data_IF_068712558857
#
_entry.id   IF_068712558857
#
_cell.length_a   1.000
_cell.length_b   1.000
_cell.length_c   1.000
_cell.angle_alpha   90.00
_cell.angle_beta   90.00
_cell.angle_gamma   90.00
#
_symmetry.space_group_name_H-M   'P 1'
#
loop_
_entity.id
_entity.type
_entity.pdbx_description
1 polymer ?
#
# COMPACT_ATOMS: atom_id res chain seq x y z
N UNK A 1 32.94 -28.68 27.69
CA UNK A 1 31.61 -27.57 27.98
C UNK A 1 31.51 -26.74 26.88
N UNK A 2 32.51 -25.68 27.18
CA UNK A 2 32.92 -24.94 25.96
C UNK A 2 33.36 -25.11 24.65
N UNK A 3 33.90 -26.32 24.47
CA UNK A 3 33.46 -26.53 22.65
C UNK A 3 32.61 -27.33 22.46
N UNK A 4 31.98 -27.99 23.40
CA UNK A 4 30.67 -28.34 22.68
C UNK A 4 29.19 -27.13 22.59
N UNK A 5 29.67 -26.53 23.07
CA UNK A 5 28.63 -24.99 23.13
C UNK A 5 29.08 -24.42 21.65
N UNK A 6 30.35 -24.36 21.30
CA UNK A 6 31.01 -23.88 19.87
C UNK A 6 30.40 -24.43 18.76
N UNK A 7 30.58 -25.79 18.57
CA UNK A 7 30.37 -26.88 17.64
C UNK A 7 28.85 -26.79 17.70
N UNK A 8 27.90 -26.31 18.73
CA UNK A 8 26.78 -26.53 18.33
C UNK A 8 26.10 -25.47 17.84
N UNK A 9 26.61 -23.99 18.15
CA UNK A 9 26.21 -22.35 17.72
C UNK A 9 27.01 -22.51 16.47
N UNK A 10 28.06 -23.23 15.99
CA UNK A 10 28.33 -23.51 14.96
C UNK A 10 27.31 -23.98 13.19
N UNK A 11 26.79 -25.23 13.94
CA UNK A 11 25.66 -25.97 13.45
C UNK A 11 24.36 -25.31 13.50
N UNK A 12 24.21 -24.40 14.20
CA UNK A 12 23.03 -23.01 14.11
C UNK A 12 22.93 -22.27 13.55
N UNK A 13 23.91 -21.87 12.80
CA UNK A 13 23.45 -20.50 11.58
C UNK A 13 22.47 -21.29 10.74
N UNK A 14 21.80 -20.10 10.67
CA UNK A 14 20.35 -19.99 9.68
C UNK A 14 20.34 -18.80 8.57
N UNK A 15 20.35 -18.43 7.48
CA UNK A 15 20.42 -18.08 6.90
C UNK A 15 18.71 -17.26 7.16
N UNK A 16 18.77 -16.02 7.78
CA UNK A 16 17.27 -15.45 8.10
C UNK A 16 16.68 -15.05 6.59
N UNK A 17 17.41 -14.67 5.38
CA UNK A 17 16.46 -14.41 3.98
C UNK A 17 15.89 -15.68 3.60
N UNK A 18 16.71 -16.92 3.49
CA UNK A 18 16.06 -18.12 3.19
C UNK A 18 15.52 -18.76 4.00
N UNK A 19 15.79 -18.91 5.34
CA UNK A 19 14.26 -19.43 6.78
C UNK A 19 13.15 -18.90 6.96
N UNK A 20 13.52 -17.32 6.81
CA UNK A 20 12.19 -16.26 6.93
C UNK A 20 11.69 -15.42 6.45
N UNK A 21 12.37 -15.35 4.99
CA UNK A 21 11.82 -14.31 3.87
C UNK A 21 12.37 -13.25 4.47
N UNK A 22 13.15 -12.57 5.49
CA UNK A 22 13.78 -11.49 5.55
C UNK A 22 14.85 -10.78 4.67
N UNK A 23 13.93 -9.42 4.67
CA UNK A 23 14.79 -9.27 3.31
C UNK A 23 14.02 -9.02 2.18
N UNK A 24 12.79 -9.82 1.74
CA UNK A 24 12.39 -10.04 0.83
C UNK A 24 10.01 -8.89 1.01
N UNK A 25 10.17 -8.31 0.24
CA UNK A 25 8.77 -7.97 0.09
C UNK A 25 7.74 -9.14 0.24
N UNK A 26 6.96 -8.92 1.31
CA UNK A 26 5.73 -10.37 1.31
C UNK A 26 4.49 -9.67 1.12
N UNK A 27 4.30 -9.39 0.38
CA UNK A 27 2.50 -8.44 -0.50
C UNK A 27 1.41 -9.56 -0.04
N UNK A 28 -0.10 -9.08 0.34
CA UNK A 28 -1.07 -9.78 -0.24
C UNK A 28 -0.78 -9.88 -1.58
N UNK A 29 -1.29 -10.96 -2.14
CA UNK A 29 -1.60 -11.45 -3.45
C UNK A 29 -2.62 -10.69 -3.62
N UNK A 30 -2.33 -10.04 -5.30
CA UNK A 30 -2.97 -9.00 -5.92
C UNK A 30 -4.47 -9.88 -6.30
N UNK A 31 -4.34 -11.24 -5.97
CA UNK A 31 -5.67 -11.96 -7.25
C UNK A 31 -7.01 -11.61 -6.06
N UNK A 32 -6.80 -11.86 -4.60
CA UNK A 32 -7.19 -10.89 -3.43
C UNK A 32 -8.46 -10.07 -3.88
N UNK A 33 -7.65 -9.06 -4.29
CA UNK A 33 -8.72 -8.12 -4.66
C UNK A 33 -9.01 -7.85 -6.12
N UNK A 34 -8.87 -8.93 -6.82
CA UNK A 34 -9.41 -9.54 -8.18
C UNK A 34 -8.66 -8.27 -9.65
N UNK A 35 -7.69 -8.40 -8.68
CA UNK A 35 -6.36 -7.61 -9.77
C UNK A 35 -5.27 -8.61 -9.85
N UNK A 36 -4.74 -9.39 -11.41
CA UNK A 36 -3.47 -10.04 -11.58
C UNK A 36 -2.25 -8.61 -11.50
N UNK A 37 -1.19 -9.24 -10.98
CA UNK A 37 0.19 -8.85 -10.54
C UNK A 37 0.87 -7.54 -11.99
N UNK A 38 0.14 -8.48 -13.14
CA UNK A 38 0.10 -7.57 -14.41
C UNK A 38 -0.48 -6.33 -14.76
N UNK A 39 -1.61 -6.26 -13.69
CA UNK A 39 -2.83 -5.50 -13.71
C UNK A 39 -2.80 -4.77 -13.17
N UNK A 40 -2.27 -4.83 -11.76
CA UNK A 40 -2.57 -3.97 -10.05
C UNK A 40 -2.13 -2.76 -10.62
N UNK A 41 -1.03 -1.89 -11.34
CA UNK A 41 -1.11 -0.69 -11.44
C UNK A 41 -2.10 -0.04 -11.88
N UNK A 42 -2.47 -0.61 -13.39
CA UNK A 42 -3.62 -0.08 -13.82
C UNK A 42 -4.78 -0.13 -13.32
N UNK A 43 -5.36 -1.25 -12.85
CA UNK A 43 -6.67 -1.51 -11.90
C UNK A 43 -6.31 -0.13 -10.80
N UNK A 44 -5.33 0.09 -10.05
CA UNK A 44 -4.78 1.22 -8.80
C UNK A 44 -5.52 2.51 -9.37
N UNK A 45 -4.66 2.82 -10.66
CA UNK A 45 -4.68 3.95 -11.63
C UNK A 45 -6.31 4.51 -11.97
N UNK A 46 -6.79 3.32 -12.52
CA UNK A 46 -8.36 3.12 -12.75
C UNK A 46 -8.81 3.46 -11.38
N UNK A 47 -8.97 3.06 -10.40
CA UNK A 47 -9.75 3.76 -9.08
C UNK A 47 -9.34 4.97 -8.65
N UNK A 48 -8.17 5.05 -8.49
CA UNK A 48 -7.85 6.64 -8.16
C UNK A 48 -8.37 7.81 -9.47
N UNK A 49 -8.48 7.23 -10.71
CA UNK A 49 -9.33 8.49 -11.41
C UNK A 49 -10.97 8.06 -10.96
N UNK A 50 -11.56 7.16 -10.93
CA UNK A 50 -12.60 7.16 -10.25
C UNK A 50 -12.87 8.36 -8.99
N UNK A 51 -12.05 8.16 -8.09
CA UNK A 51 -11.93 8.72 -6.61
C UNK A 51 -11.79 10.18 -6.90
N UNK A 52 -11.19 11.12 -7.90
CA UNK A 52 -10.63 11.85 -8.88
C UNK A 52 -12.22 12.55 -8.71
N UNK A 53 -13.21 11.71 -9.80
CA UNK A 53 -14.68 12.29 -9.97
C UNK A 53 -15.64 11.90 -8.83
N UNK A 54 -15.35 11.19 -8.11
CA UNK A 54 -16.08 11.00 -7.07
C UNK A 54 -15.44 12.08 -5.80
N UNK A 55 -14.71 12.47 -6.03
CA UNK A 55 -14.05 13.85 -4.77
C UNK A 55 -14.51 15.17 -5.37
N UNK A 56 -14.72 15.34 -7.06
CA UNK A 56 -14.87 16.65 -8.20
C UNK A 56 -14.01 17.26 -8.22
N UNK A 57 -12.26 16.29 -8.53
CA UNK A 57 -11.26 16.79 -8.19
C UNK A 57 -10.90 17.02 -9.82
N UNK A 58 -11.59 16.10 -10.49
CA UNK A 58 -11.54 15.83 -12.27
C UNK A 58 -10.64 17.01 -12.51
N UNK A 59 -10.84 18.54 -12.90
CA UNK A 59 -10.47 19.51 -13.44
C UNK A 59 -9.54 20.19 -12.92
N UNK A 60 -8.90 19.46 -11.45
CA UNK A 60 -7.70 19.96 -11.01
C UNK A 60 -6.27 19.46 -11.64
N UNK A 61 -6.10 20.30 -12.87
CA UNK A 61 -4.37 19.70 -13.09
C UNK A 61 -3.01 19.36 -12.47
N UNK A 62 -2.89 20.24 -11.16
CA UNK A 62 -2.45 19.69 -10.19
C UNK A 62 -2.50 18.56 -9.24
N UNK A 63 -3.76 18.10 -9.27
CA UNK A 63 -3.84 16.79 -8.61
C UNK A 63 -3.78 15.45 -9.44
N UNK A 64 -3.73 15.91 -10.46
CA UNK A 64 -3.16 14.66 -11.65
C UNK A 64 -1.94 14.54 -11.79
N UNK A 65 -0.96 15.77 -12.21
CA UNK A 65 0.54 15.45 -12.07
C UNK A 65 1.20 14.92 -10.93
N UNK A 66 0.01 15.37 -9.48
CA UNK A 66 0.94 14.83 -8.00
C UNK A 66 0.36 13.30 -8.36
N UNK A 67 -1.15 12.75 -8.68
CA UNK A 67 -1.49 11.62 -8.67
C UNK A 67 -0.52 10.85 -9.53
N UNK A 68 -0.33 11.04 -10.85
CA UNK A 68 0.80 10.57 -11.30
C UNK A 68 2.25 10.27 -10.95
N UNK A 69 2.42 11.06 -10.33
CA UNK A 69 3.93 10.84 -9.37
C UNK A 69 3.92 9.83 -8.55
N UNK A 70 2.47 10.36 -7.90
CA UNK A 70 2.54 8.84 -6.48
C UNK A 70 2.42 7.68 -7.48
N UNK A 71 1.50 7.77 -7.90
CA UNK A 71 1.47 6.03 -8.85
C UNK A 71 2.33 5.36 -9.96
N UNK A 72 3.22 6.42 -10.13
CA UNK A 72 4.86 6.09 -10.80
C UNK A 72 5.57 5.29 -9.73
N UNK A 73 5.52 6.41 -8.26
CA UNK A 73 6.78 5.92 -7.06
C UNK A 73 5.93 4.54 -6.72
N UNK A 74 4.76 4.25 -6.78
CA UNK A 74 4.46 2.87 -6.44
C UNK A 74 4.42 1.79 -7.41
N UNK A 75 4.25 2.15 -8.51
CA UNK A 75 4.89 1.28 -9.69
C UNK A 75 6.39 0.74 -9.80
N UNK A 76 7.17 1.50 -9.50
CA UNK A 76 8.48 1.07 -8.91
C UNK A 76 8.82 0.26 -7.75
N UNK A 77 8.15 0.43 -7.18
CA UNK A 77 8.05 -0.21 -5.52
C UNK A 77 7.27 -1.95 -5.85
N UNK A 78 6.54 -2.32 -6.95
CA UNK A 78 5.30 -3.16 -6.56
C UNK A 78 4.18 -3.10 -5.77
N UNK A 79 3.93 -2.01 -4.94
CA UNK A 79 2.84 -1.81 -4.26
C UNK A 79 1.54 -1.52 -4.62
N UNK A 80 1.19 -1.69 -5.66
CA UNK A 80 -0.33 -1.67 -6.32
C UNK A 80 -0.93 -2.74 -5.76
N UNK A 81 -1.03 -3.74 -5.95
CA UNK A 81 -1.51 -4.78 -4.58
C UNK A 81 -1.90 -4.70 -3.21
N UNK A 82 -0.47 -3.86 -2.74
CA UNK A 82 -0.70 -3.72 -1.20
C UNK A 82 -1.62 -2.20 -0.95
N UNK A 83 -1.81 -1.14 -1.70
CA UNK A 83 -2.72 -0.38 -1.91
C UNK A 83 -4.10 -0.46 -2.28
N UNK A 84 -4.72 -1.86 -2.86
CA UNK A 84 -5.70 -2.03 -3.04
C UNK A 84 -6.31 -3.15 -2.13
N UNK A 85 -5.54 -3.54 -1.18
CA UNK A 85 -5.92 -4.83 -0.74
C UNK A 85 -6.52 -3.53 0.54
N UNK A 86 -4.97 -2.96 1.03
CA UNK A 86 -5.68 -1.99 2.32
C UNK A 86 -6.55 -1.03 2.01
N UNK A 87 -7.55 -0.94 0.63
CA UNK A 87 -8.21 -0.16 0.16
C UNK A 87 -9.77 -0.54 0.82
N UNK A 88 -9.38 -2.15 0.45
CA UNK A 88 -11.20 -2.87 0.59
C UNK A 88 -11.32 -3.47 1.99
N UNK A 89 -9.87 -3.80 2.80
CA UNK A 89 -10.07 -3.76 3.85
C UNK A 89 -10.40 -2.68 4.64
N UNK A 90 -10.14 -1.41 4.64
CA UNK A 90 -10.74 -0.39 5.03
C UNK A 90 -11.88 -0.08 4.46
N UNK A 91 -12.43 -0.45 3.34
CA UNK A 91 -14.01 -0.50 2.59
C UNK A 91 -14.82 -1.15 3.62
N UNK A 92 -14.69 -2.47 3.71
CA UNK A 92 -14.99 -3.81 4.50
C UNK A 92 -15.52 -3.44 5.72
N UNK A 93 -14.01 -2.93 6.63
CA UNK A 93 -14.69 -2.50 7.78
C UNK A 93 -15.35 -1.07 8.31
N UNK A 94 -15.64 -0.54 6.93
CA UNK A 94 -16.40 0.67 6.89
C UNK A 94 -18.07 0.16 6.96
N UNK A 95 -18.19 -0.71 5.97
CA UNK A 95 -19.87 -1.38 5.45
C UNK A 95 -19.72 -2.19 7.06
N UNK A 96 -19.28 -2.70 7.82
CA UNK A 96 -18.87 -3.24 9.17
C UNK A 96 -19.39 -2.17 10.18
N UNK A 97 -19.58 -1.08 9.90
CA UNK A 97 -19.37 -0.12 10.78
C UNK A 97 -18.89 -0.06 12.09
N UNK A 98 -17.14 -0.71 11.54
CA UNK A 98 -15.84 -0.07 12.20
C UNK A 98 -15.60 0.57 11.64
N UNK A 99 -15.01 1.83 12.65
CA UNK A 99 -14.77 3.16 12.51
C UNK A 99 -12.78 2.76 11.92
N UNK A 100 -12.88 3.66 10.67
CA UNK A 100 -11.23 3.58 10.62
C UNK A 100 -10.26 4.32 10.66
N UNK A 101 -9.42 4.66 11.15
CA UNK A 101 -8.21 5.77 11.26
C UNK A 101 -7.01 5.24 10.97
N UNK A 102 -6.35 6.13 9.76
CA UNK A 102 -5.01 6.29 9.18
C UNK A 102 -4.27 6.94 10.22
N UNK A 103 -3.06 6.31 9.99
CA UNK A 103 -2.18 7.46 10.94
C UNK A 103 -0.67 6.97 10.26
N UNK A 104 0.43 7.83 10.46
CA UNK A 104 1.75 7.63 9.87
C UNK A 104 2.09 8.77 8.58
N UNK A 105 3.00 8.38 8.05
CA UNK A 105 3.63 9.10 7.15
C UNK A 105 2.54 8.81 5.60
N UNK A 106 1.97 8.20 5.36
CA UNK A 106 1.14 7.62 4.11
C UNK A 106 -0.23 8.26 4.52
N UNK A 107 -0.58 9.40 5.59
CA UNK A 107 -2.43 9.61 5.52
C UNK A 107 -2.21 11.19 4.37
N UNK A 108 -0.90 11.86 4.25
CA UNK A 108 -0.67 12.92 3.55
C UNK A 108 -0.71 12.47 1.97
N UNK A 109 -1.05 11.41 0.95
CA UNK A 109 -0.75 10.85 -0.33
C UNK A 109 -2.26 10.45 -0.79
N UNK A 110 -2.25 11.41 -1.97
CA UNK A 110 -3.58 11.77 -2.54
C UNK A 110 -3.96 10.06 -3.09
N UNK A 111 -3.11 9.31 -3.08
CA UNK A 111 -3.56 7.72 -3.62
C UNK A 111 -4.40 7.55 -2.17
N UNK A 112 -4.01 7.52 -1.04
CA UNK A 112 -4.79 7.09 0.20
C UNK A 112 -5.94 7.59 0.47
N UNK A 113 -5.95 8.70 -0.25
CA UNK A 113 -6.89 9.93 0.05
C UNK A 113 -8.02 8.91 -0.69
N UNK A 114 -8.01 9.13 -2.11
CA UNK A 114 -8.95 8.52 -3.39
C UNK A 114 -9.05 7.70 -3.01
N UNK A 115 -8.48 6.17 -2.40
CA UNK A 115 -9.28 5.03 -2.03
C UNK A 115 -9.81 5.21 -0.86
N UNK A 116 -9.87 6.36 -0.06
CA UNK A 116 -11.00 6.27 1.26
C UNK A 116 -9.80 5.45 1.87
N UNK A 117 -8.75 5.11 1.84
CA UNK A 117 -7.91 4.64 3.28
C UNK A 117 -7.31 5.53 3.98
N UNK A 118 -7.70 6.82 3.56
CA UNK A 118 -7.84 8.19 5.14
C UNK A 118 -8.64 8.77 4.58
N UNK A 119 -9.40 9.36 5.81
CA UNK A 119 -10.65 10.21 5.63
C UNK A 119 -9.63 11.74 6.00
N UNK A 120 -8.52 11.80 5.93
CA UNK A 120 -7.82 13.08 6.16
C UNK A 120 -7.02 13.68 4.58
N UNK A 121 -7.93 14.66 3.89
CA UNK A 121 -6.92 15.16 2.90
C UNK A 121 -6.37 16.52 3.43
N UNK A 122 -5.07 16.59 3.25
CA UNK A 122 -4.30 17.70 3.85
C UNK A 122 -4.03 18.94 2.51
N UNK A 123 -4.97 18.78 1.37
CA UNK A 123 -5.08 19.32 0.41
C UNK A 123 -6.14 20.21 0.67
N UNK A 124 -7.00 20.23 1.76
CA UNK A 124 -8.34 21.45 1.70
C UNK A 124 -7.79 22.91 2.69
N UNK A 125 -6.45 23.01 2.40
CA UNK A 125 -5.94 24.14 3.19
C UNK A 125 -4.76 24.82 2.92
N UNK A 126 -5.03 25.55 1.42
CA UNK A 126 -3.51 26.24 1.82
C UNK A 126 -4.00 27.73 0.99
N UNK A 127 -4.66 28.52 1.31
CA UNK A 127 -5.10 30.24 1.12
C UNK A 127 -6.65 29.88 0.75
#
# INVERSE_FOLDING_TARGET
LLAATEETAEACVVDPGGAFGLGRLNLPEPELVGASADTADRALADRCAAGMLGHGYHREGKRWDRLEDELRIIAGHGFAGYFLTVAEVAAQARRLGVRVAARGSGVGSLVTHLLGISPVTRWRTAW
#
